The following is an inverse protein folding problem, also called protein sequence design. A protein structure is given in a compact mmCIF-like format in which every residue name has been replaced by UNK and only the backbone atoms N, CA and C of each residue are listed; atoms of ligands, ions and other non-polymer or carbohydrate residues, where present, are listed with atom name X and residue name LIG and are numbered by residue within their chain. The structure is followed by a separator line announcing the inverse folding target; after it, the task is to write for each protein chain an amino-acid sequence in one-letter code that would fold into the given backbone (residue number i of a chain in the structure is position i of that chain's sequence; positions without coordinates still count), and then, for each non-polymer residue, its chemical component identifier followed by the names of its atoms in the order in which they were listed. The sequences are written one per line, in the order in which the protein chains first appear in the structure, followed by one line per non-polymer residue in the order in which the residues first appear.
data_IF_953350332557
#
_entry.id   IF_953350332557
#
_cell.length_a   1.000
_cell.length_b   1.000
_cell.length_c   1.000
_cell.angle_alpha   90.00
_cell.angle_beta   90.00
_cell.angle_gamma   90.00
#
_symmetry.space_group_name_H-M   'P 1'
#
loop_
_entity.id
_entity.type
_entity.pdbx_description
1 polymer ?
#
# COMPACT_ATOMS: atom_id res chain seq x y z
N UNK A 1 -15.67 9.93 -4.87
CA UNK A 1 -14.75 9.73 -4.27
C UNK A 1 -13.74 10.24 -3.72
N UNK A 2 -13.70 9.96 -2.00
CA UNK A 2 -12.33 11.04 -1.14
C UNK A 2 -11.61 9.58 -0.82
N UNK A 3 -10.01 9.87 -1.05
CA UNK A 3 -9.25 9.27 -0.17
C UNK A 3 -9.35 9.65 1.29
N UNK A 4 -9.58 8.80 2.40
CA UNK A 4 -9.68 9.99 3.61
C UNK A 4 -8.32 9.75 4.06
N UNK A 5 -8.13 11.14 5.28
CA UNK A 5 -6.89 11.43 5.61
C UNK A 5 -5.90 10.31 6.49
N UNK A 6 -6.81 8.95 6.93
CA UNK A 6 -6.09 8.04 7.36
C UNK A 6 -5.09 7.34 6.56
N UNK A 7 -5.88 7.12 5.49
CA UNK A 7 -5.63 6.33 4.24
C UNK A 7 -4.45 6.83 3.57
N UNK A 8 -4.35 8.07 3.35
CA UNK A 8 -3.35 8.98 2.89
C UNK A 8 -1.74 8.85 3.91
N UNK A 9 -2.22 9.33 5.15
CA UNK A 9 -0.88 8.79 5.88
C UNK A 9 -0.55 7.50 6.11
N UNK A 10 -1.39 6.21 6.13
CA UNK A 10 -0.75 4.65 5.77
C UNK A 10 0.42 5.27 4.33
N UNK A 11 -0.45 5.86 3.32
CA UNK A 11 0.22 5.42 1.82
C UNK A 11 1.65 6.27 1.85
N UNK A 12 2.01 7.20 3.13
CA UNK A 12 2.70 8.34 3.35
C UNK A 12 4.13 7.21 3.77
N UNK A 13 3.45 6.54 4.62
CA UNK A 13 4.56 5.75 5.51
C UNK A 13 4.95 4.49 4.60
N UNK A 14 4.35 3.61 3.65
CA UNK A 14 4.71 3.10 2.52
C UNK A 14 5.02 3.44 1.54
N UNK A 15 5.03 4.72 1.13
CA UNK A 15 6.14 5.64 0.04
C UNK A 15 7.61 5.73 1.07
N UNK A 16 7.36 5.99 2.34
CA UNK A 16 8.52 6.24 2.66
C UNK A 16 9.70 4.92 2.81
N UNK A 17 8.61 4.18 3.37
CA UNK A 17 9.54 2.82 3.94
C UNK A 17 10.36 2.10 2.65
N UNK A 18 9.67 2.54 1.11
CA UNK A 18 10.26 2.30 0.29
C UNK A 18 11.52 2.81 -0.37
N UNK A 19 10.97 4.38 -0.16
CA UNK A 19 12.42 5.27 -0.13
C UNK A 19 13.57 4.64 0.61
N UNK A 20 13.46 4.69 1.59
CA UNK A 20 14.35 3.83 2.92
C UNK A 20 15.06 2.88 2.25
N UNK A 21 14.17 1.70 1.73
CA UNK A 21 14.80 0.06 1.21
C UNK A 21 15.50 0.43 -0.02
N UNK A 22 15.19 1.46 -1.10
CA UNK A 22 16.26 1.80 -2.05
C UNK A 22 17.28 2.61 -1.67
N UNK A 23 17.57 3.51 -0.58
CA UNK A 23 18.58 4.33 -0.15
C UNK A 23 19.36 3.09 0.52
N UNK A 24 18.94 2.33 1.24
CA UNK A 24 19.71 1.32 1.88
C UNK A 24 20.33 0.32 1.04
N UNK A 25 19.53 -0.11 -0.08
CA UNK A 25 20.10 -0.86 -1.35
C UNK A 25 21.67 -0.86 -1.75
N UNK A 26 21.16 0.57 -1.92
CA UNK A 26 22.73 1.81 -2.42
C UNK A 26 23.79 1.62 -1.83
N UNK A 27 23.53 1.42 -0.37
CA UNK A 27 24.28 1.47 1.36
C UNK A 27 24.77 3.20 0.55
N UNK A 28 23.88 3.96 0.77
CA UNK A 28 24.03 5.70 0.94
C UNK A 28 23.48 5.79 2.37
N UNK A 29 23.84 6.88 3.08
CA UNK A 29 23.58 7.24 3.85
C UNK A 29 22.44 8.30 3.47
N UNK A 30 22.02 9.04 4.05
CA UNK A 30 20.79 10.17 3.90
C UNK A 30 21.96 11.52 3.54
N UNK A 31 23.31 11.65 3.98
CA UNK A 31 23.72 13.08 3.32
C UNK A 31 24.47 12.47 1.75
N UNK A 32 24.78 11.27 1.62
CA UNK A 32 24.86 11.06 0.08
C UNK A 32 23.76 10.88 -0.95
N UNK A 33 22.77 10.89 -0.22
CA UNK A 33 21.50 11.04 -1.02
C UNK A 33 20.88 12.49 -1.17
N UNK A 34 21.11 13.34 -0.09
CA UNK A 34 21.18 15.07 -0.27
C UNK A 34 22.26 15.32 -1.72
N UNK A 35 23.57 14.54 -0.87
CA UNK A 35 24.60 15.13 -2.15
C UNK A 35 23.82 14.65 -3.50
N UNK A 36 23.70 14.04 -3.75
CA UNK A 36 23.24 13.37 -4.97
C UNK A 36 21.77 13.90 -5.56
N UNK A 37 21.06 14.41 -4.72
CA UNK A 37 19.55 15.48 -4.94
C UNK A 37 20.63 16.88 -5.01
N UNK A 38 21.87 17.23 -5.00
CA UNK A 38 22.24 18.69 -4.97
C UNK A 38 22.86 18.33 -6.46
N UNK A 39 23.59 17.19 -7.19
CA UNK A 39 24.09 17.04 -8.55
C UNK A 39 23.44 16.84 -9.44
N UNK A 40 22.29 16.68 -9.45
CA UNK A 40 21.10 16.20 -10.03
C UNK A 40 20.32 17.18 -10.32
N UNK A 41 20.40 18.62 -9.87
CA UNK A 41 19.83 19.90 -10.36
C UNK A 41 20.52 20.73 -11.52
N UNK A 42 21.62 20.46 -11.52
CA UNK A 42 22.87 20.81 -12.55
C UNK A 42 22.74 20.26 -13.88
N UNK A 43 21.61 18.99 -14.35
CA UNK A 43 22.05 18.66 -15.42
C UNK A 43 20.80 19.14 -16.43
N UNK A 44 20.94 19.81 -17.40
CA UNK A 44 19.46 19.99 -18.22
C UNK A 44 18.27 20.83 -17.99
N UNK A 45 18.70 21.82 -18.30
CA UNK A 45 17.74 23.24 -19.14
C UNK A 45 18.65 24.43 -18.88
N UNK A 46 19.41 25.02 -20.13
CA UNK A 46 19.29 26.46 -20.16
C UNK A 46 18.40 26.65 -21.00
N UNK A 47 17.36 27.43 -20.73
CA UNK A 47 15.90 27.78 -21.69
C UNK A 47 15.07 28.63 -20.75
N UNK A 48 15.75 29.89 -20.92
CA UNK A 48 14.74 31.48 -20.86
C UNK A 48 13.96 32.11 -19.95
N UNK A 49 13.95 33.25 -19.54
CA UNK A 49 13.39 33.82 -18.24
C UNK A 49 12.02 34.36 -18.78
N UNK A 50 10.88 34.49 -18.06
CA UNK A 50 10.37 35.20 -17.82
C UNK A 50 9.35 34.85 -16.63
N UNK A 51 9.36 35.95 -15.38
CA UNK A 51 8.51 35.66 -14.08
C UNK A 51 7.36 36.14 -14.22
N UNK A 52 6.66 35.55 -13.16
CA UNK A 52 5.53 36.10 -12.44
C UNK A 52 4.67 35.04 -12.38
N UNK A 53 4.25 34.63 -10.93
CA UNK A 53 3.05 34.56 -10.32
C UNK A 53 2.97 33.57 -8.78
N UNK A 54 2.53 34.70 -7.69
CA UNK A 54 2.59 34.04 -6.48
C UNK A 54 2.22 32.22 -6.12
N UNK A 55 2.47 32.10 -5.38
CA UNK A 55 2.74 30.90 -4.42
C UNK A 55 3.71 29.79 -4.43
N UNK A 56 4.42 29.86 -3.15
CA UNK A 56 5.20 28.95 -2.55
C UNK A 56 6.40 28.81 -2.89
N UNK A 57 7.55 29.67 -2.52
CA UNK A 57 8.72 29.28 -2.79
C UNK A 57 9.52 27.93 -2.09
N UNK A 58 9.17 26.53 -2.07
CA UNK A 58 9.68 25.25 -1.39
C UNK A 58 10.40 24.72 -3.00
N UNK A 59 10.33 24.88 -4.10
CA UNK A 59 10.04 24.07 -5.04
C UNK A 59 12.29 23.59 -5.97
N UNK A 60 12.57 25.03 -5.00
CA UNK A 60 14.46 24.41 -5.54
C UNK A 60 15.25 24.73 -4.35
N UNK A 61 14.76 24.05 -2.78
CA UNK A 61 15.71 24.15 -1.90
C UNK A 61 16.09 22.85 -1.76
N UNK A 62 17.50 22.37 -1.96
CA UNK A 62 18.13 21.04 -1.38
C UNK A 62 17.39 20.59 -0.04
N UNK A 63 16.66 19.22 -0.03
CA UNK A 63 16.10 18.99 1.45
C UNK A 63 17.62 18.58 2.63
N UNK A 64 17.18 19.28 3.49
CA UNK A 64 18.46 18.84 4.62
C UNK A 64 18.03 17.10 4.80
N UNK A 65 18.92 16.63 5.57
CA UNK A 65 19.35 15.57 6.01
C UNK A 65 17.74 14.80 6.82
N UNK A 66 17.50 15.69 7.76
CA UNK A 66 16.19 15.93 8.83
C UNK A 66 14.76 15.61 7.53
N UNK A 67 14.92 17.00 6.50
CA UNK A 67 14.11 16.52 5.48
C UNK A 67 13.73 15.23 4.83
N UNK A 68 14.89 14.35 4.62
CA UNK A 68 15.25 13.39 3.76
C UNK A 68 14.47 11.88 5.14
N UNK A 69 14.71 12.22 6.26
CA UNK A 69 14.35 11.20 7.06
C UNK A 69 12.97 11.50 7.55
N UNK A 70 12.43 12.36 7.61
CA UNK A 70 11.19 12.59 7.86
C UNK A 70 9.72 12.11 6.35
N UNK A 71 10.70 11.94 5.68
CA UNK A 71 10.01 11.84 4.45
C UNK A 71 10.01 9.80 4.28
N UNK A 72 11.44 9.78 4.33
CA UNK A 72 11.29 8.01 4.50
C UNK A 72 10.63 7.34 6.10
N UNK A 73 10.40 8.14 6.58
CA UNK A 73 9.61 7.61 8.08
C UNK A 73 7.98 8.03 7.79
N UNK A 74 7.93 8.64 6.58
CA UNK A 74 6.30 9.32 6.42
C UNK A 74 5.58 10.15 7.20
N UNK A 75 6.46 10.89 8.04
CA UNK A 75 5.49 12.09 8.71
C UNK A 75 5.49 13.14 8.46
N UNK A 76 6.14 13.16 6.93
CA UNK A 76 5.92 14.59 6.27
C UNK A 76 5.21 14.53 4.96
N UNK A 77 4.26 15.51 4.43
CA UNK A 77 4.24 15.29 3.16
C UNK A 77 5.00 15.92 2.23
N UNK A 78 5.24 14.98 1.04
CA UNK A 78 6.01 15.78 -0.32
C UNK A 78 5.50 16.17 -1.17
N UNK A 79 5.86 17.21 -2.18
CA UNK A 79 5.34 17.36 -3.66
C UNK A 79 5.71 15.86 -4.20
N UNK A 80 4.91 15.94 -5.58
CA UNK A 80 5.21 14.85 -6.78
C UNK A 80 6.07 15.01 -7.07
N UNK A 81 6.78 16.66 -6.73
CA UNK A 81 7.92 16.94 -8.07
C UNK A 81 8.82 16.35 -7.05
N UNK A 82 9.12 16.49 -6.10
CA UNK A 82 10.04 16.22 -4.90
C UNK A 82 10.33 14.34 -5.28
N UNK A 83 9.55 14.21 -4.88
CA UNK A 83 8.86 12.40 -4.91
C UNK A 83 9.50 11.68 -5.95
N UNK A 84 9.47 12.33 -7.43
CA UNK A 84 10.14 12.01 -8.61
C UNK A 84 11.24 11.99 -8.70
N UNK A 85 12.07 12.91 -8.07
CA UNK A 85 13.42 13.47 -8.25
C UNK A 85 13.98 13.01 -7.09
N UNK A 86 13.30 12.20 -5.87
CA UNK A 86 13.93 11.07 -4.83
C UNK A 86 14.10 9.96 -5.86
N UNK A 87 12.93 9.26 -6.13
CA UNK A 87 13.08 8.33 -7.24
C UNK A 87 14.11 8.15 -8.09
N UNK A 88 14.21 9.23 -8.80
CA UNK A 88 15.24 9.15 -9.91
C UNK A 88 16.38 9.05 -9.43
N UNK A 89 17.07 9.94 -8.57
CA UNK A 89 18.26 10.02 -7.81
C UNK A 89 18.42 8.32 -6.68
N UNK A 90 17.37 7.99 -6.46
CA UNK A 90 17.46 6.31 -6.18
C UNK A 90 17.43 5.35 -7.05
N UNK A 91 16.99 5.51 -8.48
CA UNK A 91 17.35 4.69 -9.27
C UNK A 91 15.81 4.10 -9.74
N UNK A 92 14.81 4.24 -8.67
CA UNK A 92 13.59 3.51 -8.76
C UNK A 92 12.70 4.47 -9.53
N UNK A 93 12.13 3.69 -10.43
CA UNK A 93 10.79 4.10 -10.88
C UNK A 93 9.60 4.77 -10.27
N UNK A 94 9.05 5.85 -10.03
CA UNK A 94 8.17 6.35 -9.37
C UNK A 94 7.15 6.05 -9.45
N UNK A 95 6.03 5.75 -10.36
CA UNK A 95 5.59 4.47 -10.81
C UNK A 95 5.03 3.23 -9.95
N UNK A 96 6.57 2.92 -10.13
CA UNK A 96 6.36 1.57 -9.48
C UNK A 96 6.51 1.62 -7.50
N UNK A 97 7.00 2.61 -7.64
CA UNK A 97 7.11 2.51 -5.98
C UNK A 97 5.55 3.18 -5.43
N UNK A 98 5.21 3.97 -5.97
CA UNK A 98 3.23 4.18 -5.82
C UNK A 98 2.98 2.92 -6.27
N UNK A 99 2.90 1.80 -7.21
CA UNK A 99 2.09 0.64 -7.47
C UNK A 99 2.12 -0.10 -6.20
N UNK A 100 3.79 -0.35 -5.47
CA UNK A 100 4.02 -1.09 -4.25
C UNK A 100 3.81 -0.81 -3.28
N UNK A 101 3.41 0.64 -2.90
CA UNK A 101 3.09 1.51 -1.83
C UNK A 101 1.75 1.17 -1.96
N UNK A 102 0.38 1.06 -3.01
CA UNK A 102 -0.73 1.35 -2.88
C UNK A 102 -0.73 -0.58 -2.70
N UNK A 103 -0.12 -1.52 -3.55
CA UNK A 103 -0.35 -2.82 -3.25
C UNK A 103 0.10 -2.96 -1.73
N UNK A 104 1.33 -2.50 -1.24
CA UNK A 104 0.94 -3.07 0.30
C UNK A 104 0.13 -2.26 1.47
N UNK A 105 -0.55 -1.23 0.92
CA UNK A 105 -1.78 -0.75 1.36
C UNK A 105 -3.06 -1.56 1.02
N UNK A 106 -3.00 -2.18 0.07
CA UNK A 106 -3.89 -3.12 -0.63
C UNK A 106 -3.74 -4.42 -0.18
N UNK A 107 -2.98 -4.84 1.27
CA UNK A 107 -3.96 -5.55 2.16
C UNK A 107 -5.30 -5.04 2.56
N UNK A 108 -5.73 -5.79 2.29
CA UNK A 108 -7.01 -5.38 1.21
C UNK A 108 -7.81 -3.77 1.75
N UNK A 109 -7.11 -3.06 1.31
CA UNK A 109 -8.55 -1.81 0.98
C UNK A 109 -8.62 -1.29 -0.43
N UNK A 110 -8.57 -2.18 -0.97
CA UNK A 110 -8.98 -2.08 -2.45
C UNK A 110 -10.65 -1.57 -2.55
N UNK A 111 -10.66 -0.25 -2.29
CA UNK A 111 -11.84 0.19 -2.74
C UNK A 111 -12.86 0.57 -1.87
N UNK A 112 -13.41 -0.83 -1.51
CA UNK A 112 -14.46 -0.92 0.00
C UNK A 112 -13.86 -1.47 0.92
N UNK A 113 -12.27 -2.10 1.19
CA UNK A 113 -11.65 -2.96 2.38
C UNK A 113 -12.35 -4.39 2.61
N UNK A 114 -12.74 -4.97 1.36
CA UNK A 114 -12.91 -5.96 1.17
C UNK A 114 -11.88 -7.04 0.68
N UNK A 115 -11.61 -7.87 1.54
CA UNK A 115 -10.98 -9.43 0.73
C UNK A 115 -11.58 -9.94 -0.17
N UNK A 116 -11.23 -10.67 -1.09
CA UNK A 116 -11.73 -11.46 -2.12
C UNK A 116 -10.56 -12.41 -1.76
N UNK A 117 -11.50 -14.16 -1.02
CA UNK A 117 -10.95 -15.14 -0.87
C UNK A 117 -11.59 -16.07 -1.51
N UNK A 118 -10.78 -16.31 -2.03
CA UNK A 118 -10.59 -18.25 -3.04
C UNK A 118 -11.38 -19.45 -2.06
N UNK A 119 -12.97 -19.72 -2.29
CA UNK A 119 -13.15 -20.80 -1.36
C UNK A 119 -12.48 -21.83 -1.97
N UNK A 120 -12.24 -22.35 -3.03
CA UNK A 120 -11.38 -23.46 -3.31
C UNK A 120 -10.19 -23.44 -2.13
N UNK A 121 -9.20 -22.24 -2.09
CA UNK A 121 -7.97 -22.75 -1.31
C UNK A 121 -8.65 -22.43 -0.11
N UNK A 122 -9.77 -21.79 0.67
CA UNK A 122 -10.55 -21.65 1.99
C UNK A 122 -10.84 -23.44 2.21
N UNK A 123 -11.01 -23.64 1.61
CA UNK A 123 -11.72 -25.11 1.76
C UNK A 123 -10.47 -26.28 2.20
N UNK A 124 -9.71 -25.90 0.96
CA UNK A 124 -8.13 -26.91 1.56
C UNK A 124 -7.83 -26.27 3.00
N UNK A 125 -7.87 -25.23 3.36
CA UNK A 125 -6.93 -24.16 4.19
C UNK A 125 -6.95 -25.53 5.72
N UNK A 126 -6.10 -25.68 6.42
CA UNK A 126 -5.79 -26.04 7.44
C UNK A 126 -5.96 -24.98 8.72
N UNK A 127 -5.91 -24.27 8.97
CA UNK A 127 -5.61 -22.92 9.33
C UNK A 127 -6.57 -22.95 10.42
N UNK A 128 -6.51 -22.54 11.95
CA UNK A 128 -7.57 -22.48 12.99
C UNK A 128 -8.24 -21.16 12.52
N UNK A 129 -7.49 -19.96 11.97
CA UNK A 129 -7.71 -18.46 11.66
C UNK A 129 -8.85 -18.59 10.62
N UNK A 130 -9.30 -19.71 10.12
CA UNK A 130 -10.03 -19.41 8.96
C UNK A 130 -11.37 -20.76 9.17
N UNK A 131 -11.70 -21.08 10.01
CA UNK A 131 -12.17 -22.19 10.30
C UNK A 131 -14.06 -21.45 10.86
N UNK A 132 -13.95 -20.41 11.58
CA UNK A 132 -14.89 -19.72 11.58
C UNK A 132 -16.16 -19.64 10.14
N UNK A 133 -14.97 -19.29 9.47
CA UNK A 133 -15.09 -18.64 7.34
C UNK A 133 -15.66 -19.90 7.37
N UNK A 134 -14.80 -20.70 7.21
CA UNK A 134 -15.36 -22.08 6.47
C UNK A 134 -16.24 -22.66 6.85
N UNK A 135 -16.73 -22.63 8.32
CA UNK A 135 -18.12 -23.21 8.64
C UNK A 135 -19.44 -22.32 8.46
N UNK A 136 -18.81 -20.92 8.71
CA UNK A 136 -19.90 -19.93 8.07
C UNK A 136 -20.63 -20.08 6.00
N UNK A 137 -19.05 -20.30 5.30
CA UNK A 137 -19.68 -21.03 4.32
C UNK A 137 -20.72 -22.01 4.11
N UNK A 138 -20.38 -23.31 4.77
CA UNK A 138 -20.81 -24.62 5.09
C UNK A 138 -22.28 -24.05 5.21
N UNK A 139 -22.39 -23.05 6.17
CA UNK A 139 -24.06 -22.81 6.68
C UNK A 139 -24.77 -21.93 5.30
N UNK A 140 -23.81 -20.87 4.95
CA UNK A 140 -24.79 -20.25 3.57
C UNK A 140 -24.74 -21.15 2.29
N UNK A 141 -24.22 -22.25 2.50
CA UNK A 141 -24.37 -22.74 0.83
C UNK A 141 -25.50 -23.83 1.06
N UNK A 142 -25.73 -24.57 2.53
CA UNK A 142 -26.95 -25.42 3.15
C UNK A 142 -28.48 -25.03 3.21
N UNK A 143 -28.01 -23.23 3.44
CA UNK A 143 -29.28 -22.64 2.86
C UNK A 143 -29.58 -22.10 1.72
N UNK A 144 -28.73 -22.16 0.58
CA UNK A 144 -29.42 -22.54 -0.28
C UNK A 144 -30.38 -23.22 -1.24
N UNK A 145 -31.75 -22.21 -1.72
CA UNK A 145 -33.35 -23.07 -1.91
C UNK A 145 -32.87 -23.95 -3.93
N UNK A 146 -33.33 -24.81 -3.57
CA UNK A 146 -33.56 -25.46 -5.03
C UNK A 146 -33.97 -24.84 -6.38
N UNK A 147 -34.46 -23.86 -5.68
CA UNK A 147 -34.92 -22.23 -7.09
C UNK A 147 -33.74 -21.70 -7.36
N UNK A 148 -32.77 -21.66 -6.53
CA UNK A 148 -31.53 -20.56 -6.66
C UNK A 148 -30.31 -20.98 -7.42
N UNK A 149 -31.03 -21.33 -8.87
CA UNK A 149 -29.67 -21.47 -9.90
C UNK A 149 -28.57 -21.15 -10.50
N UNK A 150 -28.11 -20.05 -9.41
CA UNK A 150 -27.02 -19.00 -9.68
C UNK A 150 -25.55 -20.04 -9.20
N UNK A 151 -25.03 -20.47 -10.18
CA UNK A 151 -23.37 -20.71 -8.95
C UNK A 151 -23.32 -19.98 -8.02
N UNK A 152 -22.87 -20.80 -6.81
CA UNK A 152 -21.86 -20.14 -5.96
C UNK A 152 -20.42 -19.38 -6.54
N UNK A 153 -20.46 -18.31 -5.93
CA UNK A 153 -19.24 -17.31 -6.72
C UNK A 153 -17.75 -18.52 -6.18
N UNK A 154 -17.24 -18.54 -6.63
CA UNK A 154 -15.83 -19.07 -6.85
C UNK A 154 -15.04 -18.03 -5.32
N UNK A 155 -14.88 -17.05 -5.40
CA UNK A 155 -14.69 -15.89 -4.42
C UNK A 155 -15.52 -15.47 -3.03
N UNK A 156 -15.32 -15.03 -2.05
CA UNK A 156 -16.39 -14.78 -0.86
C UNK A 156 -15.52 -13.05 -0.85
N UNK A 157 -16.48 -12.15 -0.69
CA UNK A 157 -16.25 -11.03 -0.35
C UNK A 157 -16.12 -10.89 1.13
N UNK A 158 -15.18 -9.95 1.77
CA UNK A 158 -14.76 -10.21 3.29
C UNK A 158 -14.60 -8.43 3.76
N UNK A 159 -15.55 -7.78 4.85
CA UNK A 159 -15.45 -6.30 4.55
C UNK A 159 -14.68 -6.36 5.87
N UNK A 160 -14.06 -5.43 5.97
CA UNK A 160 -13.14 -4.97 7.40
C UNK A 160 -13.66 -5.35 8.40
N UNK A 161 -15.08 -5.15 8.73
CA UNK A 161 -15.87 -5.14 9.80
C UNK A 161 -16.14 -6.74 10.09
N UNK A 162 -16.39 -7.54 8.98
CA UNK A 162 -15.85 -9.08 9.29
C UNK A 162 -14.65 -9.64 10.06
N UNK A 163 -13.55 -9.17 9.27
CA UNK A 163 -12.17 -9.61 10.04
C UNK A 163 -12.33 -9.26 11.45
N UNK A 164 -12.70 -8.36 11.94
CA UNK A 164 -12.51 -8.03 13.55
C UNK A 164 -13.85 -8.95 14.24
N UNK A 165 -14.85 -9.96 13.85
CA UNK A 165 -15.58 -10.59 14.22
C UNK A 165 -15.27 -11.82 13.88
N UNK A 166 -14.41 -12.36 12.76
CA UNK A 166 -13.66 -13.20 12.22
C UNK A 166 -12.50 -13.37 13.39
N UNK A 167 -11.68 -12.84 14.03
CA UNK A 167 -10.47 -13.03 14.47
C UNK A 167 -11.17 -13.21 15.98
N UNK A 168 -12.09 -12.23 16.47
CA UNK A 168 -12.85 -12.87 17.82
C UNK A 168 -13.40 -14.57 18.40
N UNK A 169 -13.85 -15.11 16.84
CA UNK A 169 -14.49 -16.24 16.60
C UNK A 169 -13.53 -16.91 16.45
N UNK A 170 -12.43 -16.92 16.26
CA UNK A 170 -11.30 -17.73 15.78
C UNK A 170 -10.35 -17.52 16.97
N UNK A 171 -10.66 -17.01 17.79
CA UNK A 171 -9.81 -16.60 19.30
C UNK A 171 -8.35 -16.49 18.38
N UNK A 172 -8.10 -15.59 17.52
CA UNK A 172 -6.54 -15.03 16.83
C UNK A 172 -6.60 -13.73 17.36
N UNK A 173 -5.12 -13.30 17.17
CA UNK A 173 -5.24 -11.51 16.45
C UNK A 173 -5.26 -11.61 15.04
N UNK A 174 -5.80 -10.37 15.01
CA UNK A 174 -6.44 -9.85 13.62
C UNK A 174 -4.52 -9.71 12.78
N UNK A 175 -3.40 -9.45 13.16
CA UNK A 175 -2.81 -9.68 12.27
C UNK A 175 -2.01 -11.03 11.87
N UNK A 176 -2.54 -12.21 12.73
CA UNK A 176 -2.71 -13.87 12.21
C UNK A 176 -3.25 -13.78 11.26
N UNK A 177 -4.95 -13.38 11.40
CA UNK A 177 -5.86 -13.61 10.53
C UNK A 177 -5.50 -13.20 8.98
N UNK A 178 -5.32 -12.11 9.50
CA UNK A 178 -4.42 -11.40 7.58
C UNK A 178 -3.44 -12.00 7.00
N UNK A 179 -2.43 -12.79 8.48
CA UNK A 179 -1.70 -13.60 7.20
C UNK A 179 -1.97 -15.07 7.03
N UNK A 180 -2.88 -15.50 7.74
CA UNK A 180 -3.46 -16.79 7.15
C UNK A 180 -4.65 -16.17 5.96
N UNK A 181 -5.22 -15.22 6.05
CA UNK A 181 -5.81 -15.19 4.27
C UNK A 181 -4.92 -14.52 3.39
N UNK A 182 -4.12 -13.83 3.70
CA UNK A 182 -3.21 -13.47 2.23
C UNK A 182 -2.55 -15.30 1.28
N UNK A 183 -2.77 -16.24 2.20
CA UNK A 183 -2.26 -17.39 1.47
C UNK A 183 -3.61 -17.73 0.62
N UNK A 184 -4.51 -16.81 0.78
CA UNK A 184 -6.24 -17.14 0.30
C UNK A 184 -6.47 -16.11 -0.81
N UNK A 185 -5.82 -15.43 -0.50
CA UNK A 185 -6.35 -14.29 -1.57
C UNK A 185 -5.77 -14.48 -2.87
N UNK A 186 -6.79 -14.23 -3.82
CA UNK A 186 -6.49 -14.68 -5.25
C UNK A 186 -5.54 -13.42 -5.94
N UNK A 187 -4.34 -13.28 -6.35
CA UNK A 187 -3.64 -12.77 -7.30
C UNK A 187 -4.22 -12.78 -8.16
N UNK A 188 -5.11 -11.24 -8.52
CA UNK A 188 -5.94 -11.28 -9.81
C UNK A 188 -4.65 -10.68 -10.55
N UNK A 189 -3.94 -11.66 -11.46
CA UNK A 189 -3.60 -11.37 -12.90
C UNK A 189 -3.89 -10.52 -14.02
#
# INVERSE_FOLDING_TARGET
MQITSAELDVLKREIGALLLAARKARKWTRRELRDAMNAGVTGEDQGDATTSSDGQDDDVTVPCTQTLATWELGTRNMTINRFVEVCAVLGVPADEVLRRALARMAIPSGRSGVIEVDRHKLARSTSRAVKPLQRWLGIRDGHRTPLDTRPSPDFVELPPAALKHLAALAEVPIPELIRALRDLVTDRS
#
